data_IF_070448262257
#
_entry.id   IF_070448262257
#
_cell.length_a   1.000
_cell.length_b   1.000
_cell.length_c   1.000
_cell.angle_alpha   90.00
_cell.angle_beta   90.00
_cell.angle_gamma   90.00
#
_symmetry.space_group_name_H-M   'P 1'
#
loop_
_entity.id
_entity.type
_entity.pdbx_description
1 polymer ?
#
# COMPACT_ATOMS: atom_id res chain seq x y z
N UNK A 1 -3.77 13.52 -37.14
CA UNK A 1 -3.84 12.87 -36.00
C UNK A 1 -5.61 12.24 -36.78
N UNK A 2 -5.52 11.26 -37.24
CA UNK A 2 -6.58 10.73 -38.35
C UNK A 2 -8.00 9.88 -37.67
N UNK A 3 -8.05 9.83 -36.10
CA UNK A 3 -9.19 9.30 -35.19
C UNK A 3 -8.30 9.46 -33.94
N UNK A 4 -8.94 9.76 -32.55
CA UNK A 4 -8.69 10.03 -31.41
C UNK A 4 -10.13 8.94 -30.79
N UNK A 5 -10.17 7.86 -29.96
CA UNK A 5 -11.31 7.19 -29.28
C UNK A 5 -11.02 7.41 -28.17
N UNK A 6 -11.94 7.83 -26.90
CA UNK A 6 -12.07 8.22 -25.54
C UNK A 6 -13.25 7.22 -25.06
N UNK A 7 -12.98 6.22 -24.92
CA UNK A 7 -13.93 4.89 -24.44
C UNK A 7 -13.75 5.12 -23.06
N UNK A 8 -14.68 4.49 -21.91
CA UNK A 8 -14.95 3.97 -20.87
C UNK A 8 -14.18 2.50 -20.65
N UNK A 9 -13.52 2.22 -18.94
CA UNK A 9 -13.36 1.39 -19.07
C UNK A 9 -13.66 1.10 -17.64
N UNK A 10 -14.16 -0.56 -16.93
CA UNK A 10 -14.30 -0.76 -16.02
C UNK A 10 -13.69 -0.95 -14.93
N UNK A 11 -13.23 -0.05 -13.71
CA UNK A 11 -11.95 -0.15 -13.12
C UNK A 11 -12.19 -1.08 -11.08
N UNK A 12 -11.91 -1.94 -11.09
CA UNK A 12 -11.82 -2.07 -9.30
C UNK A 12 -10.95 -1.49 -9.14
N UNK A 13 -10.46 -0.92 -7.92
CA UNK A 13 -9.60 0.10 -6.84
C UNK A 13 -8.16 -1.02 -7.41
N UNK A 14 -8.27 -2.05 -7.19
CA UNK A 14 -6.91 -2.26 -7.37
C UNK A 14 -6.71 -3.01 -9.04
N UNK A 15 -7.22 -2.04 -10.21
CA UNK A 15 -6.97 -2.81 -11.52
C UNK A 15 -7.29 -4.48 -11.75
N UNK A 16 -7.56 -5.33 -10.92
CA UNK A 16 -7.67 -6.65 -11.63
C UNK A 16 -9.44 -6.93 -11.30
N UNK A 17 -9.65 -7.92 -12.48
CA UNK A 17 -11.25 -7.98 -12.40
C UNK A 17 -11.90 -8.86 -11.03
N UNK A 18 -13.06 -9.04 -10.28
CA UNK A 18 -14.07 -9.34 -9.64
C UNK A 18 -13.87 -10.29 -10.25
N UNK A 19 -13.94 -12.14 -10.48
CA UNK A 19 -14.41 -13.13 -10.76
C UNK A 19 -14.21 -14.14 -9.86
N UNK A 20 -15.72 -15.00 -9.96
CA UNK A 20 -16.29 -15.91 -8.81
C UNK A 20 -17.18 -16.22 -8.51
N UNK A 21 -17.85 -16.56 -7.64
CA UNK A 21 -19.39 -16.64 -6.38
C UNK A 21 -19.25 -15.73 -5.54
N UNK A 22 -19.94 -14.97 -5.75
CA UNK A 22 -20.21 -13.99 -4.83
C UNK A 22 -20.99 -14.64 -3.29
N UNK A 23 -20.21 -14.03 -1.77
CA UNK A 23 -20.24 -14.25 -0.75
C UNK A 23 -21.71 -13.57 -0.24
N UNK A 24 -22.94 -14.38 0.15
CA UNK A 24 -23.99 -13.98 0.56
C UNK A 24 -25.30 -14.38 0.03
N UNK A 25 -25.21 -14.00 -1.35
CA UNK A 25 -25.94 -14.24 -2.17
C UNK A 25 -26.12 -16.31 -2.87
N UNK A 26 -26.79 -17.21 -2.83
CA UNK A 26 -26.48 -18.36 -3.45
C UNK A 26 -26.49 -18.43 -4.85
N UNK A 27 -25.98 -18.96 -5.66
CA UNK A 27 -25.71 -19.09 -7.43
C UNK A 27 -25.38 -17.83 -7.76
N UNK A 28 -24.92 -16.66 -7.35
CA UNK A 28 -24.62 -15.35 -7.78
C UNK A 28 -23.00 -15.33 -8.08
N UNK A 29 -22.70 -15.46 -9.64
CA UNK A 29 -20.99 -15.29 -9.98
C UNK A 29 -21.21 -14.14 -11.02
N UNK A 30 -20.03 -13.56 -10.65
CA UNK A 30 -19.57 -12.43 -11.03
C UNK A 30 -18.08 -12.53 -11.71
N UNK A 31 -18.19 -11.79 -13.03
CA UNK A 31 -16.97 -11.75 -13.76
C UNK A 31 -17.08 -10.18 -14.48
N UNK A 32 -16.62 -9.42 -13.49
CA UNK A 32 -16.56 -7.96 -13.53
C UNK A 32 -15.09 -6.91 -13.27
N UNK A 33 -15.02 -5.83 -13.72
CA UNK A 33 -13.93 -4.97 -13.44
C UNK A 33 -12.81 -5.03 -13.89
N UNK A 34 -12.97 -5.31 -15.44
CA UNK A 34 -11.81 -6.10 -16.39
C UNK A 34 -10.94 -4.81 -16.92
N UNK A 35 -10.25 -4.52 -16.03
CA UNK A 35 -8.71 -3.08 -16.79
C UNK A 35 -8.23 -3.83 -18.35
N UNK A 36 -8.22 -4.99 -18.26
CA UNK A 36 -8.04 -5.67 -19.47
C UNK A 36 -8.87 -6.60 -20.05
N UNK A 37 -9.55 -6.59 -20.41
CA UNK A 37 -11.05 -7.52 -20.57
C UNK A 37 -10.71 -8.80 -21.67
N UNK A 38 -9.89 -7.99 -22.88
CA UNK A 38 -9.59 -8.44 -24.51
C UNK A 38 -8.47 -9.78 -23.85
N UNK A 39 -7.48 -9.30 -23.44
CA UNK A 39 -6.92 -10.31 -23.16
C UNK A 39 -7.00 -11.14 -21.64
N UNK A 40 -7.27 -10.96 -21.11
CA UNK A 40 -8.20 -11.90 -20.11
C UNK A 40 -9.15 -12.98 -20.19
N UNK A 41 -10.06 -12.53 -21.12
CA UNK A 41 -11.49 -13.07 -21.26
C UNK A 41 -11.63 -14.54 -21.75
N UNK A 42 -10.46 -15.28 -22.48
CA UNK A 42 -10.13 -16.98 -22.58
C UNK A 42 -9.78 -16.88 -21.50
N UNK A 43 -8.62 -16.98 -20.71
CA UNK A 43 -8.47 -17.30 -19.23
C UNK A 43 -9.51 -17.72 -18.05
N UNK A 44 -9.98 -16.29 -18.16
CA UNK A 44 -11.09 -15.77 -17.27
C UNK A 44 -12.78 -17.00 -17.31
N UNK A 45 -12.99 -17.08 -18.71
CA UNK A 45 -14.01 -18.02 -19.71
C UNK A 45 -13.86 -19.19 -18.78
N UNK A 46 -12.98 -20.03 -19.21
CA UNK A 46 -12.43 -21.23 -18.68
C UNK A 46 -12.16 -21.88 -17.09
N UNK A 47 -11.62 -20.66 -16.81
CA UNK A 47 -11.19 -20.62 -15.27
C UNK A 47 -12.77 -20.56 -13.97
N UNK A 48 -13.64 -20.02 -14.79
CA UNK A 48 -15.27 -19.72 -13.92
C UNK A 48 -16.01 -21.45 -15.05
N UNK A 49 -15.50 -21.87 -16.03
CA UNK A 49 -16.35 -22.81 -16.55
C UNK A 49 -15.84 -23.89 -15.55
N UNK A 50 -14.88 -24.25 -15.90
CA UNK A 50 -14.48 -25.07 -14.97
C UNK A 50 -14.47 -25.12 -12.93
N UNK A 51 -14.84 -24.23 -12.73
CA UNK A 51 -15.10 -23.95 -11.12
C UNK A 51 -16.72 -24.22 -11.20
N UNK A 52 -17.62 -23.61 -12.48
CA UNK A 52 -18.95 -24.46 -11.90
C UNK A 52 -18.91 -25.26 -12.32
N UNK A 53 -18.42 -25.76 -13.15
CA UNK A 53 -18.66 -27.76 -13.50
C UNK A 53 -18.39 -28.67 -12.40
N UNK A 54 -16.99 -28.44 -11.31
CA UNK A 54 -16.10 -28.68 -10.75
C UNK A 54 -16.90 -28.64 -9.69
N UNK A 55 -17.28 -27.61 -9.09
CA UNK A 55 -17.79 -27.27 -7.55
C UNK A 55 -16.66 -26.41 -6.69
N UNK A 56 -15.35 -26.53 -7.51
CA UNK A 56 -14.37 -26.05 -6.75
C UNK A 56 -13.58 -25.16 -7.74
N UNK A 57 -12.50 -23.94 -7.64
CA UNK A 57 -11.48 -23.30 -8.03
C UNK A 57 -10.72 -24.21 -9.12
N UNK A 58 -10.30 -24.30 -10.48
CA UNK A 58 -9.39 -25.06 -10.87
C UNK A 58 -7.49 -25.10 -10.63
N UNK A 59 -7.22 -23.72 -10.12
CA UNK A 59 -6.30 -23.45 -9.82
C UNK A 59 -6.45 -22.32 -8.43
N UNK A 60 -5.42 -21.25 -7.93
CA UNK A 60 -5.79 -20.83 -6.55
C UNK A 60 -5.80 -19.14 -7.71
N UNK A 61 -6.55 -18.35 -7.27
CA UNK A 61 -6.57 -16.97 -8.60
C UNK A 61 -7.56 -15.98 -6.55
N UNK A 62 -7.13 -15.85 -5.57
CA UNK A 62 -7.47 -15.45 -4.74
C UNK A 62 -7.26 -13.86 -4.75
N UNK A 63 -6.62 -13.10 -5.88
CA UNK A 63 -6.75 -11.97 -6.19
C UNK A 63 -7.58 -11.36 -6.65
N UNK A 64 -8.11 -12.66 -7.30
CA UNK A 64 -9.41 -12.13 -8.30
C UNK A 64 -10.63 -12.08 -7.66
N UNK A 65 -10.62 -12.69 -6.38
CA UNK A 65 -11.96 -13.09 -5.38
C UNK A 65 -13.01 -11.79 -5.46
N UNK A 66 -14.24 -12.08 -5.81
CA UNK A 66 -14.97 -11.01 -5.46
C UNK A 66 -15.10 -10.50 -4.37
N UNK A 67 -14.75 -11.04 -3.02
CA UNK A 67 -15.46 -11.30 -2.10
C UNK A 67 -13.62 -10.40 -0.55
N UNK A 68 -13.07 -10.36 -2.38
CA UNK A 68 -11.75 -9.42 -1.05
C UNK A 68 -12.00 -7.88 -0.76
N UNK A 69 -12.73 -7.80 -1.30
CA UNK A 69 -13.68 -6.28 -0.70
C UNK A 69 -14.88 -6.58 0.18
N UNK A 70 -14.99 -5.52 0.94
CA UNK A 70 -16.13 -5.46 2.16
C UNK A 70 -16.90 -4.10 1.70
N UNK A 71 -17.41 -4.50 3.45
CA UNK A 71 -18.42 -2.61 3.52
C UNK A 71 -17.22 -1.65 3.33
N UNK A 72 -16.08 -1.92 3.73
CA UNK A 72 -14.74 -0.63 3.85
C UNK A 72 -14.38 -0.46 2.47
N UNK A 73 -14.92 -0.89 0.85
CA UNK A 73 -14.08 -0.61 -0.34
C UNK A 73 -16.31 0.29 -0.69
N UNK A 74 -15.88 1.70 -0.15
CA UNK A 74 -16.86 2.72 -0.62
C UNK A 74 -16.26 2.85 -2.03
N UNK A 75 -17.67 3.81 -2.45
CA UNK A 75 -17.47 4.88 -3.51
C UNK A 75 -15.88 5.53 -3.33
N UNK A 76 -15.60 6.05 -2.60
CA UNK A 76 -15.09 6.58 -1.77
C UNK A 76 -13.40 6.37 -1.37
N UNK A 77 -13.65 4.80 -1.54
CA UNK A 77 -12.16 4.04 -1.20
C UNK A 77 -11.12 4.56 -1.99
N UNK A 78 -9.95 4.87 -1.57
CA UNK A 78 -8.77 5.51 -2.24
C UNK A 78 -7.41 3.96 -1.47
N UNK A 79 -7.34 3.35 -2.65
CA UNK A 79 -6.19 2.54 -2.72
C UNK A 79 -4.82 2.99 -2.21
N UNK A 80 -4.23 2.72 -0.99
CA UNK A 80 -3.04 2.99 -0.72
C UNK A 80 -2.20 1.80 -1.03
N UNK A 81 -1.00 2.04 -0.79
CA UNK A 81 0.37 1.15 -0.33
C UNK A 81 0.83 1.69 1.09
N UNK A 82 0.45 1.25 2.39
CA UNK A 82 1.09 1.40 3.51
C UNK A 82 2.42 0.80 3.80
N UNK A 83 3.47 1.46 4.20
CA UNK A 83 4.79 1.20 4.07
C UNK A 83 4.94 1.53 5.68
N UNK A 84 5.58 0.53 6.95
CA UNK A 84 6.31 1.19 7.88
C UNK A 84 6.91 2.02 8.11
N UNK A 85 7.12 3.47 8.68
CA UNK A 85 7.64 4.29 8.82
C UNK A 85 8.88 4.17 10.14
N UNK A 86 10.12 4.21 9.64
CA UNK A 86 11.35 3.75 10.58
C UNK A 86 11.73 5.43 11.24
N UNK A 87 11.34 6.71 10.83
CA UNK A 87 11.33 8.00 11.18
C UNK A 87 10.70 8.38 11.96
N UNK A 88 10.74 9.16 13.00
CA UNK A 88 10.08 9.93 14.19
C UNK A 88 9.55 8.19 14.64
N UNK A 89 7.97 8.64 15.33
CA UNK A 89 7.20 7.76 16.31
C UNK A 89 7.05 5.98 15.20
N UNK A 90 6.04 5.98 15.94
CA UNK A 90 5.67 4.46 15.30
C UNK A 90 4.51 5.44 14.38
N UNK A 91 4.44 4.91 13.34
CA UNK A 91 3.75 5.24 12.21
C UNK A 91 3.58 4.65 10.58
N UNK A 92 2.92 4.81 9.73
CA UNK A 92 2.97 4.69 8.20
C UNK A 92 2.53 5.74 7.61
N UNK A 93 3.53 5.35 5.98
CA UNK A 93 3.39 6.49 5.14
C UNK A 93 2.53 5.63 4.01
N UNK A 94 2.12 6.31 3.45
CA UNK A 94 0.49 5.89 2.36
C UNK A 94 1.02 6.66 1.14
N UNK A 95 1.74 5.52 0.09
CA UNK A 95 1.38 6.11 -0.83
C UNK A 95 0.31 5.76 -1.73
N UNK A 96 0.02 6.93 -2.63
CA UNK A 96 -1.36 7.07 -3.33
C UNK A 96 -1.48 7.58 -4.35
N UNK A 97 -1.83 8.03 -5.53
CA UNK A 97 -1.83 8.52 -7.24
C UNK A 97 -2.28 9.73 -6.04
N UNK A 98 -1.69 10.97 -6.95
CA UNK A 98 -1.33 12.37 -6.67
C UNK A 98 -3.10 12.66 -6.55
N UNK A 99 -3.84 12.21 -7.66
CA UNK A 99 -4.80 13.21 -7.98
C UNK A 99 -5.76 12.83 -6.16
N UNK A 100 -5.67 11.93 -5.91
CA UNK A 100 -6.49 11.56 -4.85
C UNK A 100 -6.50 12.33 -3.55
N UNK A 101 -4.80 12.74 -3.10
CA UNK A 101 -4.50 13.03 -2.22
C UNK A 101 -4.94 14.60 -1.37
N UNK A 102 -6.07 14.70 -2.05
CA UNK A 102 -7.04 15.67 -0.61
C UNK A 102 -8.37 14.79 -0.64
N UNK A 103 -8.52 14.15 -1.29
CA UNK A 103 -9.92 13.36 -0.44
C UNK A 103 -9.14 12.37 0.36
N UNK A 104 -8.25 11.76 -0.22
CA UNK A 104 -7.35 11.02 0.85
C UNK A 104 -7.15 11.57 2.39
N UNK A 105 -6.71 12.77 2.07
CA UNK A 105 -6.61 13.77 3.48
C UNK A 105 -7.60 13.97 4.40
N UNK A 106 -8.56 14.50 3.45
CA UNK A 106 -10.37 14.42 4.04
C UNK A 106 -10.49 13.27 4.95
N UNK A 107 -10.25 12.51 3.99
CA UNK A 107 -10.88 10.97 4.90
C UNK A 107 -10.17 10.77 6.40
N UNK A 108 -8.85 11.36 6.46
CA UNK A 108 -8.08 10.75 7.52
C UNK A 108 -8.52 11.40 8.18
N UNK A 109 -8.63 12.96 8.12
CA UNK A 109 -8.88 14.14 9.62
C UNK A 109 -10.27 13.58 9.96
N UNK A 110 -11.40 13.45 9.35
CA UNK A 110 -12.71 13.17 9.48
C UNK A 110 -12.17 11.79 10.23
N UNK A 111 -11.92 10.45 10.16
CA UNK A 111 -11.34 9.42 10.68
C UNK A 111 -11.17 9.45 12.19
N UNK A 112 -9.97 10.27 12.13
CA UNK A 112 -8.95 10.43 13.17
C UNK A 112 -9.63 11.47 14.18
N UNK A 113 -10.65 12.35 13.95
CA UNK A 113 -11.20 13.33 14.92
C UNK A 113 -11.67 12.72 16.50
N UNK A 114 -12.16 11.36 16.39
CA UNK A 114 -12.36 11.23 17.75
C UNK A 114 -10.81 11.01 18.45
N UNK A 115 -10.10 10.52 17.53
CA UNK A 115 -8.81 10.39 18.35
C UNK A 115 -7.54 11.89 18.11
N UNK A 116 -8.44 12.62 18.44
CA UNK A 116 -7.59 13.97 18.20
C UNK A 116 -6.33 14.25 17.14
N UNK A 117 -6.70 13.76 15.99
CA UNK A 117 -5.52 13.54 15.10
C UNK A 117 -5.41 15.20 14.70
N UNK A 118 -4.13 15.71 14.61
CA UNK A 118 -3.85 17.05 13.62
C UNK A 118 -2.39 16.67 12.94
N UNK A 119 -2.71 17.73 12.31
CA UNK A 119 -1.22 17.96 11.38
C UNK A 119 -0.23 18.21 12.44
N UNK A 120 1.23 17.95 12.14
CA UNK A 120 2.39 17.92 13.05
C UNK A 120 3.35 18.70 12.23
N UNK A 121 3.86 19.92 12.53
CA UNK A 121 5.06 20.28 11.59
C UNK A 121 6.30 19.44 11.33
N UNK A 122 7.29 19.52 11.22
CA UNK A 122 8.44 18.82 10.91
C UNK A 122 9.19 19.36 12.24
N UNK A 123 9.24 20.52 12.70
CA UNK A 123 10.05 20.63 14.02
C UNK A 123 9.24 19.70 15.32
N UNK A 124 8.16 19.19 15.02
CA UNK A 124 7.04 18.22 15.70
C UNK A 124 8.08 16.73 15.37
N UNK A 125 8.35 16.90 14.68
CA UNK A 125 8.93 15.39 13.76
C UNK A 125 10.34 15.26 14.12
N UNK A 126 10.99 15.99 14.02
CA UNK A 126 12.14 16.30 14.96
C UNK A 126 12.32 15.98 16.09
N UNK A 127 11.40 16.29 16.86
CA UNK A 127 11.44 16.13 18.30
C UNK A 127 11.32 14.75 18.56
N UNK A 128 10.43 14.04 17.79
CA UNK A 128 9.46 12.66 17.96
C UNK A 128 10.75 11.98 17.71
N UNK A 129 11.54 12.06 16.39
CA UNK A 129 12.66 11.24 15.58
C UNK A 129 13.72 11.17 17.13
N UNK A 130 13.75 12.27 18.11
CA UNK A 130 15.09 12.41 19.05
C UNK A 130 14.79 11.65 20.26
N UNK A 131 13.42 11.73 20.51
CA UNK A 131 12.92 10.53 21.55
C UNK A 131 13.02 9.19 21.59
N UNK A 132 12.83 8.97 20.39
CA UNK A 132 12.79 7.18 19.18
C UNK A 132 14.68 7.20 19.89
N UNK A 133 15.16 8.14 19.76
CA UNK A 133 17.07 8.31 19.09
C UNK A 133 17.23 7.91 17.89
N UNK A 134 16.58 8.08 17.35
CA UNK A 134 16.52 8.06 15.97
C UNK A 134 17.68 9.38 15.27
N UNK A 135 18.98 8.92 15.05
CA UNK A 135 20.40 9.88 14.67
C UNK A 135 19.87 10.32 12.76
N UNK A 136 19.94 11.72 12.95
CA UNK A 136 19.99 12.10 11.67
C UNK A 136 21.31 12.79 10.50
N UNK A 137 21.10 11.91 9.67
CA UNK A 137 22.42 12.43 8.67
C UNK A 137 22.15 14.35 8.64
N UNK A 138 23.25 14.76 8.60
CA UNK A 138 23.24 16.50 8.48
C UNK A 138 23.29 17.03 9.57
N UNK A 139 22.53 16.49 11.16
CA UNK A 139 22.31 16.89 11.90
C UNK A 139 23.02 16.27 13.09
N UNK A 140 23.14 14.81 13.65
CA UNK A 140 24.30 14.38 14.57
C UNK A 140 24.97 13.53 14.18
N UNK A 141 24.56 13.16 12.35
CA UNK A 141 25.99 12.33 11.53
C UNK A 141 25.85 13.06 10.85
N UNK A 142 27.75 13.68 10.62
CA UNK A 142 27.98 14.30 9.21
C UNK A 142 29.67 14.05 9.19
N UNK A 143 29.68 14.56 8.25
CA UNK A 143 31.47 14.21 7.67
C UNK A 143 32.53 14.16 8.69
N UNK A 144 32.28 14.92 9.81
CA UNK A 144 33.33 15.42 11.09
C UNK A 144 32.72 15.05 12.16
N UNK A 145 32.05 14.20 12.41
CA UNK A 145 31.07 13.02 13.32
C UNK A 145 31.64 11.86 13.32
N UNK A 146 32.12 11.24 14.18
CA UNK A 146 32.76 10.06 13.83
C UNK A 146 31.81 9.26 14.54
N UNK A 147 31.34 7.34 14.06
CA UNK A 147 30.15 6.72 15.25
C UNK A 147 30.08 6.68 16.49
N UNK A 148 31.40 7.20 17.13
CA UNK A 148 31.22 6.92 18.77
C UNK A 148 30.72 8.09 19.03
N UNK A 149 30.87 9.09 18.80
CA UNK A 149 30.68 10.95 18.71
C UNK A 149 29.16 10.94 18.44
N UNK A 150 28.32 10.50 17.37
CA UNK A 150 27.11 10.37 17.30
C UNK A 150 26.32 8.85 18.10
N UNK A 151 26.64 8.55 19.21
CA UNK A 151 26.25 7.93 19.74
C UNK A 151 25.73 6.39 19.15
N UNK A 152 26.34 5.87 17.99
CA UNK A 152 26.20 4.65 17.20
C UNK A 152 27.54 3.45 17.41
N UNK A 153 27.74 3.81 18.71
CA UNK A 153 28.98 2.54 19.22
C UNK A 153 28.69 1.09 19.15
N UNK A 154 27.19 1.06 19.90
CA UNK A 154 26.78 -0.46 19.74
C UNK A 154 26.14 -0.75 18.38
N UNK A 155 26.45 -0.22 17.21
CA UNK A 155 26.41 -0.97 15.46
C UNK A 155 27.86 -0.78 15.49
N UNK A 156 29.37 -0.71 16.04
CA UNK A 156 30.13 -0.50 15.47
C UNK A 156 31.15 -2.02 16.54
N UNK A 157 31.82 -2.72 15.23
CA UNK A 157 32.32 -3.83 16.07
C UNK A 157 33.56 -3.48 15.60
N UNK A 158 34.42 -3.35 17.29
CA UNK A 158 35.13 -2.80 17.27
C UNK A 158 36.60 -3.75 17.09
N UNK A 159 36.18 -5.23 17.63
CA UNK A 159 37.19 -6.42 17.55
C UNK A 159 36.76 -7.14 16.34
N UNK A 160 37.36 -6.66 15.21
CA UNK A 160 36.85 -7.60 13.90
C UNK A 160 38.16 -7.96 13.27
N UNK A 161 38.33 -9.31 13.15
CA UNK A 161 39.66 -9.75 12.63
C UNK A 161 40.40 -9.69 11.69
N UNK A 162 40.00 -8.22 11.27
CA UNK A 162 40.54 -8.03 10.01
C UNK A 162 41.16 -6.22 10.24
N UNK A 163 42.29 -5.67 9.89
CA UNK A 163 43.11 -4.34 9.87
C UNK A 163 42.10 -3.67 9.80
N UNK A 164 42.24 -2.30 10.82
CA UNK A 164 41.15 -1.27 10.32
C UNK A 164 42.06 -0.38 8.86
N UNK A 165 41.28 0.03 7.92
CA UNK A 165 41.68 0.49 6.55
C UNK A 165 42.24 1.89 6.64
N UNK A 166 41.39 2.65 8.00
CA UNK A 166 40.83 3.94 7.50
C UNK A 166 39.75 4.17 6.68
#
# INVERSE_FOLDING_TARGET
>A
IINIVSGPITYSPDILPMVGPHQGVQNYWVAIGFGYGIIHAGGIGKFLSDWIMLGEPPFDLIELDPNRYGKWTTTQYIPVTAIRISYGELGWELYHNRQDSSTLYRALMQAGQEEGIDNFGTYAMNALRLEKGFRAWGAEMNCDTNPLEAGLEYFVKLNKPADFIG
#
